data_IF_414877113822
#
_entry.id   IF_414877113822
#
_cell.length_a   1.000
_cell.length_b   1.000
_cell.length_c   1.000
_cell.angle_alpha   90.00
_cell.angle_beta   90.00
_cell.angle_gamma   90.00
#
_symmetry.space_group_name_H-M   'P 1'
#
loop_
_entity.id
_entity.type
_entity.pdbx_description
1 polymer ?
#
# COMPACT_ATOMS: atom_id res chain seq x y z
N UNK A 1 -17.80 2.02 7.98
CA UNK A 1 -17.63 2.19 7.08
C UNK A 1 -16.66 1.06 6.37
N UNK A 2 -16.81 0.18 5.33
CA UNK A 2 -16.07 -0.71 5.18
C UNK A 2 -14.92 -0.91 4.45
N UNK A 3 -14.30 -1.26 4.61
CA UNK A 3 -12.67 -1.26 3.95
C UNK A 3 -12.28 -2.54 3.96
N UNK A 4 -12.05 -2.66 2.43
CA UNK A 4 -11.48 -4.04 1.61
C UNK A 4 -10.01 -3.92 1.86
N UNK A 5 -9.13 -4.80 2.22
CA UNK A 5 -7.94 -5.04 2.20
C UNK A 5 -7.02 -6.50 2.26
N UNK A 6 -5.87 -6.56 2.11
CA UNK A 6 -5.02 -7.56 1.60
C UNK A 6 -3.49 -7.23 2.45
N UNK A 7 -3.81 -8.97 3.15
CA UNK A 7 -2.58 -9.29 4.28
C UNK A 7 -1.49 -9.54 3.29
N UNK A 8 -0.14 -8.83 3.65
CA UNK A 8 0.81 -10.17 2.88
C UNK A 8 2.15 -9.70 3.42
N UNK A 9 3.26 -10.01 3.41
CA UNK A 9 4.67 -9.96 4.07
C UNK A 9 5.54 -10.34 2.69
N UNK A 10 6.72 -9.56 3.03
CA UNK A 10 7.87 -9.66 2.46
C UNK A 10 9.25 -10.24 3.31
N UNK A 11 9.66 -11.26 3.57
CA UNK A 11 10.30 -12.11 4.55
C UNK A 11 10.19 -11.39 5.71
N UNK A 12 8.89 -11.60 6.48
CA UNK A 12 8.55 -11.03 7.57
C UNK A 12 8.46 -9.61 7.90
N UNK A 13 8.02 -8.53 7.12
CA UNK A 13 7.84 -7.34 6.83
C UNK A 13 6.50 -7.37 6.91
N UNK A 14 5.82 -7.08 7.26
CA UNK A 14 4.11 -7.77 7.12
C UNK A 14 3.06 -6.11 6.40
N UNK A 15 2.21 -6.52 5.90
CA UNK A 15 1.56 -5.33 5.29
C UNK A 15 -0.01 -4.97 5.14
N UNK A 16 -0.38 -4.18 5.22
CA UNK A 16 -1.93 -4.18 4.59
C UNK A 16 -1.72 -3.65 3.56
N UNK A 17 -2.72 -3.93 2.70
CA UNK A 17 -2.50 -2.80 1.05
C UNK A 17 -3.84 -2.65 0.82
N UNK A 18 -4.43 -1.12 0.56
CA UNK A 18 -5.59 -1.03 0.37
C UNK A 18 -5.57 -0.47 -1.66
N UNK A 19 -6.57 -1.05 -1.62
CA UNK A 19 -6.87 -0.61 -3.58
C UNK A 19 -7.63 0.70 -3.66
N UNK A 20 -7.08 1.82 -3.85
CA UNK A 20 -7.63 3.18 -3.86
C UNK A 20 -7.51 3.80 -5.17
N UNK A 21 -7.54 2.69 -6.31
CA UNK A 21 -8.07 2.87 -7.61
C UNK A 21 -9.42 3.88 -8.12
N UNK A 22 -10.08 3.28 -7.39
CA UNK A 22 -11.87 3.71 -7.57
C UNK A 22 -12.08 4.93 -6.62
N UNK A 23 -11.67 4.54 -5.31
CA UNK A 23 -12.39 5.03 -4.14
C UNK A 23 -10.96 6.39 -3.53
N UNK A 24 -10.75 7.23 -3.40
CA UNK A 24 -9.84 8.01 -3.07
C UNK A 24 -10.06 7.20 -1.23
N UNK A 25 -8.67 6.77 -1.13
CA UNK A 25 -8.74 6.24 0.55
C UNK A 25 -7.82 7.76 1.48
N UNK A 26 -7.90 7.97 2.44
CA UNK A 26 -7.19 8.71 3.46
C UNK A 26 -7.31 8.35 4.80
N UNK A 27 -6.55 8.23 5.66
CA UNK A 27 -7.21 8.35 7.10
C UNK A 27 -5.72 9.08 7.86
N UNK A 28 -6.41 9.90 8.78
CA UNK A 28 -5.74 10.14 9.65
C UNK A 28 -4.83 9.52 10.59
N UNK A 29 -3.36 9.83 10.94
CA UNK A 29 -2.90 8.95 11.44
C UNK A 29 -3.19 8.08 12.13
N UNK A 30 -3.96 8.48 13.46
CA UNK A 30 -4.27 8.29 14.51
C UNK A 30 -5.84 6.52 13.99
N UNK A 31 -6.17 6.28 13.12
CA UNK A 31 -6.55 5.77 12.43
C UNK A 31 -5.72 4.52 12.26
N UNK A 32 -4.70 4.98 11.30
CA UNK A 32 -3.50 3.85 10.81
C UNK A 32 -2.73 2.97 12.00
N UNK A 33 -2.55 3.74 13.41
CA UNK A 33 -1.73 3.74 14.50
C UNK A 33 -3.15 2.44 14.96
N UNK A 34 -4.58 2.84 15.11
CA UNK A 34 -5.25 1.92 16.06
C UNK A 34 -5.28 0.43 14.60
N UNK A 35 -5.24 0.92 13.46
CA UNK A 35 -5.38 -0.54 12.61
C UNK A 35 -4.21 -1.65 12.67
N UNK A 36 -2.61 -0.47 12.92
CA UNK A 36 -1.10 -0.97 13.05
C UNK A 36 -0.96 -2.31 14.55
N UNK A 37 -2.26 -1.90 15.47
CA UNK A 37 -2.15 -2.33 16.69
C UNK A 37 -2.35 -4.21 16.75
N UNK A 38 -1.33 -5.17 16.85
CA UNK A 38 -0.98 -5.90 16.79
C UNK A 38 -2.50 -7.04 17.83
N UNK A 39 -3.03 -6.44 18.49
CA UNK A 39 -3.87 -7.04 19.64
C UNK A 39 -5.16 -6.56 19.98
N UNK A 40 -5.49 -5.81 18.86
CA UNK A 40 -6.49 -5.12 18.99
C UNK A 40 -6.99 -4.22 17.11
N UNK A 41 -6.46 -4.47 16.70
CA UNK A 41 -6.16 -4.28 15.06
C UNK A 41 -5.68 -5.34 14.40
N UNK A 42 -5.41 -5.16 12.93
CA UNK A 42 -5.23 -5.97 12.13
C UNK A 42 -3.87 -6.25 12.39
N UNK A 43 -3.09 -5.37 12.94
CA UNK A 43 -1.25 -5.49 12.96
C UNK A 43 -0.49 -5.38 11.99
N UNK A 44 -0.09 -5.02 11.43
CA UNK A 44 1.03 -4.37 10.71
C UNK A 44 1.99 -3.69 10.58
N UNK A 45 3.09 -3.86 10.22
CA UNK A 45 4.54 -3.06 10.23
C UNK A 45 4.22 -1.91 9.49
N UNK A 46 3.76 -1.56 8.08
CA UNK A 46 3.55 -0.73 7.20
C UNK A 46 1.81 -0.84 6.15
N UNK A 47 0.96 0.02 6.11
CA UNK A 47 0.25 0.24 5.25
C UNK A 47 0.56 0.60 4.21
N UNK A 48 -0.03 -0.30 2.69
CA UNK A 48 0.24 0.19 1.38
C UNK A 48 -0.98 0.83 0.28
N UNK A 49 -1.12 1.93 0.36
CA UNK A 49 -1.95 2.31 -0.95
C UNK A 49 -1.79 2.38 -1.93
N UNK A 50 -2.14 1.64 -3.01
CA UNK A 50 -2.55 1.46 -4.28
C UNK A 50 -3.50 2.79 -4.92
N UNK A 51 -2.65 3.77 -5.57
CA UNK A 51 -3.56 5.00 -6.12
C UNK A 51 -3.45 5.06 -7.94
N UNK A 52 -4.28 5.47 -8.44
CA UNK A 52 -4.17 6.09 -9.50
C UNK A 52 -3.09 6.97 -10.03
N UNK A 53 -2.61 6.62 -11.41
CA UNK A 53 -1.28 7.35 -11.53
C UNK A 53 -1.44 8.81 -12.32
N UNK A 54 -0.50 9.52 -10.87
CA UNK A 54 -0.59 10.74 -11.02
C UNK A 54 0.15 11.48 -12.16
N UNK A 55 1.05 10.84 -13.02
CA UNK A 55 1.55 11.13 -14.41
C UNK A 55 1.47 10.36 -14.79
N UNK A 56 1.64 10.81 -16.52
CA UNK A 56 1.41 9.75 -17.82
C UNK A 56 2.36 8.57 -17.82
N UNK A 57 3.27 8.65 -17.57
CA UNK A 57 4.69 7.68 -17.62
C UNK A 57 4.05 6.48 -16.64
N UNK A 58 3.68 6.69 -15.64
CA UNK A 58 3.41 5.55 -14.42
C UNK A 58 1.93 5.11 -14.28
N UNK A 59 1.47 3.40 -14.44
CA UNK A 59 1.11 3.56 -14.29
C UNK A 59 -0.12 3.03 -13.17
N UNK A 60 0.40 3.06 -12.10
CA UNK A 60 0.14 3.17 -10.44
C UNK A 60 0.96 4.41 -10.06
N UNK A 61 0.16 5.02 -8.99
CA UNK A 61 1.18 5.97 -7.24
C UNK A 61 0.80 4.66 -6.21
N UNK A 62 1.65 4.54 -5.52
CA UNK A 62 1.37 3.94 -4.43
C UNK A 62 2.29 5.13 -3.15
N UNK A 63 1.77 4.42 -1.91
CA UNK A 63 2.52 5.33 -1.15
C UNK A 63 2.09 4.27 0.62
N UNK A 64 3.77 4.32 1.50
CA UNK A 64 4.06 3.50 2.43
C UNK A 64 3.40 4.41 3.64
N UNK A 65 2.50 4.04 4.50
CA UNK A 65 2.73 4.55 6.11
C UNK A 65 3.68 3.37 6.72
N UNK A 66 4.16 3.80 8.14
CA UNK A 66 4.40 3.19 9.43
C UNK A 66 3.37 2.96 9.86
N UNK A 67 3.65 1.96 11.19
CA UNK A 67 2.45 2.04 12.28
C UNK A 67 2.15 3.18 13.13
N UNK A 68 2.76 4.00 13.08
CA UNK A 68 3.25 5.27 14.36
C UNK A 68 1.64 6.07 12.86
N UNK A 69 1.80 5.68 11.33
CA UNK A 69 0.64 6.51 10.53
C UNK A 69 1.85 7.57 10.15
N UNK A 70 2.86 7.98 9.68
CA UNK A 70 3.55 8.62 9.18
C UNK A 70 3.92 8.60 7.82
N UNK A 71 3.90 8.56 6.76
CA UNK A 71 4.22 8.42 5.40
C UNK A 71 5.65 8.19 5.33
N UNK A 72 5.93 6.98 4.63
CA UNK A 72 7.81 7.25 4.72
C UNK A 72 7.97 6.37 3.17
N UNK A 73 9.59 6.71 2.75
CA UNK A 73 9.89 6.37 1.57
C UNK A 73 9.84 4.22 1.32
N UNK A 74 9.56 4.48 -0.12
CA UNK A 74 9.64 3.38 -0.01
C UNK A 74 10.28 2.26 -0.04
N UNK A 75 9.95 1.13 0.07
CA UNK A 75 11.07 -0.53 0.53
C UNK A 75 11.22 -1.09 -0.44
N UNK A 76 12.34 -1.66 -0.22
CA UNK A 76 12.19 -2.87 -1.58
C UNK A 76 11.09 -3.83 -1.27
N UNK A 77 10.80 -4.32 0.19
CA UNK A 77 9.74 -5.38 0.83
C UNK A 77 8.71 -4.27 0.21
N UNK A 78 8.06 -3.73 0.31
CA UNK A 78 6.83 -2.57 -0.35
C UNK A 78 6.21 -3.28 -1.86
N UNK A 79 7.56 -2.49 -2.52
CA UNK A 79 7.60 -2.72 -3.71
C UNK A 79 7.58 -3.62 -3.97
N UNK A 80 8.19 -5.12 -3.93
CA UNK A 80 7.52 -6.40 -3.98
C UNK A 80 6.06 -6.76 -3.80
N UNK A 81 5.84 -6.81 -2.64
CA UNK A 81 4.43 -6.63 -2.58
C UNK A 81 3.62 -6.03 -2.93
N UNK A 82 3.70 -4.51 -3.34
CA UNK A 82 2.71 -4.04 -4.30
C UNK A 82 3.12 -4.92 -6.06
N UNK A 83 3.74 -4.96 -6.10
CA UNK A 83 4.11 -5.83 -7.65
C UNK A 83 3.42 -6.95 -7.54
N UNK A 84 3.12 -8.08 -6.90
CA UNK A 84 2.64 -8.95 -6.64
C UNK A 84 0.97 -8.50 -6.47
N UNK A 85 1.05 -7.46 -5.77
CA UNK A 85 -0.50 -7.25 -5.32
C UNK A 85 -1.42 -6.97 -6.80
N UNK A 86 -0.52 -6.08 -7.51
CA UNK A 86 -1.64 -5.98 -8.45
C UNK A 86 -1.11 -6.62 -9.62
N UNK A 87 -0.78 -7.30 -9.76
CA UNK A 87 -0.85 -8.87 -10.87
C UNK A 87 -1.34 -10.11 -10.32
N UNK A 88 -1.63 -10.06 -9.20
CA UNK A 88 -2.61 -11.29 -8.80
C UNK A 88 -4.33 -10.71 -8.37
N UNK A 89 -4.62 -9.39 -8.66
CA UNK A 89 -5.51 -8.22 -8.84
C UNK A 89 -5.92 -8.41 -10.08
N UNK A 90 -4.84 -8.62 -11.10
CA UNK A 90 -5.29 -8.50 -12.82
C UNK A 90 -5.39 -6.90 -12.92
N UNK A 91 -4.94 -5.88 -12.12
CA UNK A 91 -4.68 -4.44 -11.86
C UNK A 91 -4.10 -4.06 -13.35
N UNK A 92 -3.05 -4.75 -13.63
CA UNK A 92 -1.99 -4.56 -14.97
C UNK A 92 -1.46 -6.17 -15.11
N UNK A 93 -1.68 -6.20 -16.61
CA UNK A 93 -1.24 -6.64 -17.57
C UNK A 93 0.41 -6.96 -17.79
N UNK A 94 1.22 -5.62 -17.62
CA UNK A 94 2.36 -5.07 -17.74
C UNK A 94 3.10 -6.44 -16.54
N UNK A 95 4.11 -6.29 -17.67
CA UNK A 95 5.81 -7.14 -17.14
C UNK A 95 6.59 -6.31 -16.60
N UNK A 96 6.63 -5.36 -16.62
CA UNK A 96 8.06 -4.08 -15.97
C UNK A 96 6.35 -3.08 -15.41
N UNK A 97 6.44 -2.86 -14.04
CA UNK A 97 5.62 -2.02 -14.35
C UNK A 97 6.17 -0.78 -13.48
N UNK A 98 5.85 0.39 -14.60
CA UNK A 98 6.40 1.90 -13.58
C UNK A 98 5.39 2.47 -13.40
N UNK A 99 6.01 3.26 -11.92
CA UNK A 99 5.29 3.38 -10.66
C UNK A 99 5.33 4.86 -10.01
N UNK A 100 5.11 5.46 -9.77
CA UNK A 100 5.22 6.66 -9.18
C UNK A 100 5.20 6.57 -7.52
N UNK A 101 6.43 6.97 -6.95
CA UNK A 101 5.97 6.79 -4.87
C UNK A 101 6.79 8.33 -5.09
N UNK A 102 6.67 8.47 -3.39
CA UNK A 102 6.63 10.06 -2.64
C UNK A 102 8.39 10.13 -2.82
N UNK A 103 9.24 9.67 -3.14
CA UNK A 103 10.72 10.04 -3.95
C UNK A 103 11.26 9.61 -5.10
N UNK A 104 10.17 9.47 -6.33
CA UNK A 104 10.10 9.49 -7.57
C UNK A 104 9.47 8.36 -8.05
#
# INVERSE_FOLDING_TARGET
>A
MQLSFTKMHGLGNDFIVINALKNAFSLAPEHIQKLADRHTGVGFDQLLVVEPPSVPEAEFNYRIFNADGREVEQCGNGARCFARYVTEKKLTSSRDISVKTNTG
#
